data_IF_543167902201
#
_entry.id   IF_543167902201
#
_cell.length_a   1.000
_cell.length_b   1.000
_cell.length_c   1.000
_cell.angle_alpha   90.00
_cell.angle_beta   90.00
_cell.angle_gamma   90.00
#
_symmetry.space_group_name_H-M   'P 1'
#
loop_
_entity.id
_entity.type
_entity.pdbx_description
1 polymer ?
#
# COMPACT_ATOMS: atom_id res chain seq x y z
N UNK A 1 -28.04 -10.80 7.61
CA UNK A 1 -28.00 -10.00 6.37
C UNK A 1 -26.72 -9.13 6.37
N UNK A 2 -26.43 -9.66 5.24
CA UNK A 2 -25.00 -8.68 4.45
C UNK A 2 -24.97 -7.91 4.27
N UNK A 3 -24.47 -6.20 5.03
CA UNK A 3 -24.62 -4.77 4.48
C UNK A 3 -23.57 -4.45 3.29
N UNK A 4 -24.35 -4.13 2.64
CA UNK A 4 -23.76 -3.58 1.02
C UNK A 4 -23.60 -2.35 1.65
N UNK A 5 -22.55 -1.74 1.01
CA UNK A 5 -22.24 -0.75 1.02
C UNK A 5 -22.68 0.18 0.03
N UNK A 6 -22.94 -0.32 -1.06
CA UNK A 6 -23.42 0.19 -2.69
C UNK A 6 -24.36 0.43 -2.55
N UNK A 7 -25.64 -0.21 -1.80
CA UNK A 7 -26.75 0.24 -1.81
C UNK A 7 -27.16 1.10 -0.54
N UNK A 8 -26.77 0.95 0.78
CA UNK A 8 -26.82 2.00 1.56
C UNK A 8 -26.77 3.34 1.74
N UNK A 9 -25.36 3.58 0.69
CA UNK A 9 -24.89 4.99 0.25
C UNK A 9 -25.87 6.13 -0.37
N UNK A 10 -26.49 5.46 -1.70
CA UNK A 10 -27.55 6.00 -2.22
C UNK A 10 -28.91 6.54 -0.91
N UNK A 11 -29.01 5.54 -0.37
CA UNK A 11 -30.17 5.89 0.93
C UNK A 11 -29.99 6.74 1.93
N UNK A 12 -28.64 6.92 1.97
CA UNK A 12 -28.11 7.84 3.00
C UNK A 12 -28.25 9.27 2.90
N UNK A 13 -27.32 9.30 1.54
CA UNK A 13 -27.49 10.89 0.43
C UNK A 13 -29.27 11.12 0.38
N UNK A 14 -29.63 10.41 0.08
CA UNK A 14 -31.36 10.40 -0.22
C UNK A 14 -31.98 11.20 1.24
N UNK A 15 -31.68 10.28 2.35
CA UNK A 15 -32.24 10.88 3.73
C UNK A 15 -31.74 12.15 4.19
N UNK A 16 -29.94 12.13 4.03
CA UNK A 16 -29.62 13.76 4.32
C UNK A 16 -29.83 14.75 3.42
N UNK A 17 -29.75 14.65 1.92
CA UNK A 17 -30.79 15.97 1.46
C UNK A 17 -32.40 16.44 2.01
N UNK A 18 -33.00 15.28 2.00
CA UNK A 18 -34.34 15.60 2.62
C UNK A 18 -34.09 16.24 4.31
N UNK A 19 -33.74 16.07 4.54
CA UNK A 19 -33.25 16.56 6.25
C UNK A 19 -32.81 18.04 5.84
N UNK A 20 -31.93 18.20 5.22
CA UNK A 20 -31.45 19.39 4.71
C UNK A 20 -32.67 20.35 4.06
N UNK A 21 -33.51 19.97 3.22
CA UNK A 21 -34.80 20.69 2.86
C UNK A 21 -35.89 20.77 4.11
N UNK A 22 -36.28 20.08 5.14
CA UNK A 22 -36.77 19.88 6.23
C UNK A 22 -36.31 21.02 7.45
N UNK A 23 -34.86 21.17 6.95
CA UNK A 23 -34.17 22.27 7.85
C UNK A 23 -34.44 23.91 7.39
N UNK A 24 -34.38 23.92 6.02
CA UNK A 24 -34.58 25.23 5.30
C UNK A 24 -35.97 25.69 5.40
N UNK A 25 -37.03 24.18 5.57
CA UNK A 25 -38.52 25.05 5.74
C UNK A 25 -38.76 25.19 6.94
N UNK A 26 -38.21 24.60 8.35
CA UNK A 26 -38.73 24.54 9.38
C UNK A 26 -37.97 25.98 9.99
N UNK A 27 -37.12 26.34 9.55
CA UNK A 27 -36.27 27.73 10.04
C UNK A 27 -37.05 28.74 9.62
N UNK A 28 -37.51 28.78 8.31
CA UNK A 28 -38.53 29.78 7.76
C UNK A 28 -39.77 30.02 8.36
N UNK A 29 -40.12 28.65 9.08
CA UNK A 29 -41.61 28.59 10.02
C UNK A 29 -41.51 29.31 11.47
N UNK A 30 -40.25 29.76 11.83
CA UNK A 30 -39.56 29.90 13.12
C UNK A 30 -39.57 28.78 14.50
N UNK A 31 -39.36 27.66 13.73
CA UNK A 31 -39.41 26.39 14.59
C UNK A 31 -38.28 25.92 14.88
N UNK A 32 -37.19 26.86 15.84
CA UNK A 32 -35.83 26.15 16.25
C UNK A 32 -35.75 25.24 16.36
N UNK A 33 -36.40 24.18 16.71
CA UNK A 33 -36.52 22.51 17.41
C UNK A 33 -36.80 21.49 16.28
N UNK A 34 -37.71 21.80 15.47
CA UNK A 34 -37.59 21.16 13.90
C UNK A 34 -36.49 21.37 13.02
N UNK A 35 -36.44 22.07 13.45
CA UNK A 35 -34.74 22.28 12.58
C UNK A 35 -33.69 21.81 12.84
N UNK A 36 -33.40 21.78 14.46
CA UNK A 36 -32.28 21.16 14.96
C UNK A 36 -32.43 19.58 14.52
N UNK A 37 -33.35 19.29 14.95
CA UNK A 37 -33.54 17.67 14.82
C UNK A 37 -32.80 17.42 13.60
N UNK A 38 -33.73 18.17 12.36
CA UNK A 38 -33.06 17.92 11.08
C UNK A 38 -32.07 18.31 10.35
N UNK A 39 -31.40 19.20 11.16
CA UNK A 39 -30.32 19.46 10.71
C UNK A 39 -29.12 18.42 11.84
N UNK A 40 -29.55 17.66 12.84
CA UNK A 40 -28.92 16.85 13.19
C UNK A 40 -28.62 15.35 12.25
N UNK A 41 -29.98 15.38 12.28
CA UNK A 41 -30.36 14.11 10.94
C UNK A 41 -29.38 14.22 9.53
N UNK A 42 -29.06 15.12 9.14
CA UNK A 42 -29.01 15.53 7.83
C UNK A 42 -27.57 15.54 8.22
N UNK A 43 -26.81 15.60 9.31
CA UNK A 43 -25.03 15.66 9.65
C UNK A 43 -24.79 13.80 9.97
N UNK A 44 -25.73 13.17 10.65
CA UNK A 44 -25.61 12.15 10.80
C UNK A 44 -25.34 11.27 9.74
N UNK A 45 -26.40 11.65 8.60
CA UNK A 45 -26.65 10.78 7.37
C UNK A 45 -25.67 10.39 6.84
N UNK A 46 -25.03 12.16 6.34
CA UNK A 46 -23.95 12.46 5.85
C UNK A 46 -22.55 12.50 6.20
N UNK A 47 -22.66 11.99 6.91
CA UNK A 47 -21.50 11.52 7.70
C UNK A 47 -21.23 9.80 7.98
N UNK A 48 -22.44 9.43 7.72
CA UNK A 48 -22.93 7.73 7.84
C UNK A 48 -22.00 7.77 6.06
N UNK A 49 -23.09 8.44 5.26
CA UNK A 49 -22.74 8.35 3.74
C UNK A 49 -21.17 8.22 3.37
N UNK A 50 -20.29 9.41 4.43
CA UNK A 50 -18.91 9.45 4.32
C UNK A 50 -18.36 8.26 4.44
N UNK A 51 -18.74 7.67 5.96
CA UNK A 51 -17.67 6.65 6.43
C UNK A 51 -17.87 5.26 5.40
N UNK A 52 -19.38 5.12 4.98
CA UNK A 52 -19.62 4.15 3.71
C UNK A 52 -18.58 4.46 2.02
N UNK A 53 -18.06 4.95 2.23
CA UNK A 53 -17.26 5.63 1.10
C UNK A 53 -15.92 5.29 1.09
N UNK A 54 -15.79 5.08 2.33
CA UNK A 54 -13.65 5.17 3.07
C UNK A 54 -13.86 3.54 2.51
N UNK A 55 -13.07 2.87 2.14
CA UNK A 55 -12.07 1.29 2.18
C UNK A 55 -11.85 1.63 4.03
N UNK A 56 -12.51 0.20 4.58
CA UNK A 56 -11.79 0.24 5.69
C UNK A 56 -10.37 0.13 5.69
N UNK A 57 -10.07 1.09 6.68
CA UNK A 57 -8.41 1.03 7.08
C UNK A 57 -7.94 -0.27 6.98
N UNK A 58 -8.35 -1.56 7.59
CA UNK A 58 -7.49 -2.58 7.29
C UNK A 58 -7.15 -2.90 5.87
N UNK A 59 -8.16 -2.84 4.77
CA UNK A 59 -7.96 -3.35 3.64
C UNK A 59 -6.57 -2.36 3.10
N UNK A 60 -6.88 -1.19 3.35
CA UNK A 60 -5.48 -0.06 2.45
C UNK A 60 -4.02 -1.06 3.21
N UNK A 61 -4.10 -1.11 4.65
CA UNK A 61 -3.29 -1.42 5.25
C UNK A 61 -2.80 -2.62 4.54
N UNK A 62 -3.44 -3.62 4.38
CA UNK A 62 -3.37 -4.79 3.70
C UNK A 62 -2.58 -4.76 2.55
N UNK A 63 -3.12 -4.30 1.64
CA UNK A 63 -2.68 -3.89 0.06
C UNK A 63 -1.03 -3.21 0.72
N UNK A 64 -1.06 -2.02 1.35
CA UNK A 64 0.22 -1.29 1.32
C UNK A 64 1.35 -2.74 2.13
N UNK A 65 0.97 -3.55 2.99
CA UNK A 65 1.56 -4.38 3.34
C UNK A 65 2.25 -5.60 2.58
N UNK A 66 1.41 -6.00 1.41
CA UNK A 66 1.07 -7.29 0.44
C UNK A 66 2.55 -6.37 -0.82
N UNK A 67 2.46 -4.87 -1.07
CA UNK A 67 2.97 -4.38 -2.09
C UNK A 67 5.09 -4.28 -1.31
N UNK A 68 4.64 -4.18 -0.14
CA UNK A 68 5.53 -4.11 1.03
C UNK A 68 6.62 -5.40 0.93
N UNK A 69 6.05 -5.95 0.76
CA UNK A 69 6.46 -8.43 0.83
C UNK A 69 7.03 -8.52 -0.43
N UNK A 70 6.08 -8.03 -1.36
CA UNK A 70 6.85 -7.95 -2.64
C UNK A 70 7.98 -7.45 -3.41
N UNK A 71 8.16 -5.97 -3.00
CA UNK A 71 9.56 -5.29 -2.71
C UNK A 71 10.46 -6.46 -1.93
N UNK A 72 10.31 -6.35 -1.02
CA UNK A 72 11.32 -7.08 -0.17
C UNK A 72 12.06 -8.63 -0.73
N UNK A 73 10.56 -9.39 -1.15
CA UNK A 73 10.93 -10.70 -2.17
C UNK A 73 12.02 -10.14 -3.42
N UNK A 74 11.52 -8.79 -4.24
CA UNK A 74 12.53 -8.32 -5.21
C UNK A 74 13.61 -7.81 -4.69
N UNK A 75 14.18 -7.01 -3.32
CA UNK A 75 15.81 -6.92 -3.25
C UNK A 75 15.92 -8.12 -2.32
N UNK A 76 15.67 -9.04 -1.77
CA UNK A 76 16.25 -10.63 -1.53
C UNK A 76 16.81 -10.90 -2.40
N UNK A 77 16.14 -11.10 -3.89
CA UNK A 77 16.45 -11.71 -5.17
C UNK A 77 17.94 -11.05 -5.78
N UNK A 78 17.59 -9.43 -5.92
CA UNK A 78 18.67 -8.66 -6.09
C UNK A 78 20.10 -8.99 -5.17
N UNK A 79 20.07 -9.47 -4.12
CA UNK A 79 21.19 -9.26 -3.38
C UNK A 79 21.74 -10.70 -3.37
N UNK A 80 20.67 -11.58 -3.93
CA UNK A 80 21.05 -12.93 -3.92
C UNK A 80 22.19 -13.05 -5.03
N UNK A 81 21.37 -12.68 -6.14
CA UNK A 81 22.10 -12.24 -7.28
C UNK A 81 23.50 -11.57 -7.86
N UNK A 82 23.72 -10.53 -6.96
CA UNK A 82 24.78 -9.78 -6.45
C UNK A 82 25.35 -10.65 -6.23
N UNK A 83 25.23 -11.42 -4.90
CA UNK A 83 26.47 -12.27 -4.15
C UNK A 83 26.74 -13.47 -4.68
N UNK A 84 26.30 -14.05 -6.08
CA UNK A 84 26.50 -15.34 -6.85
C UNK A 84 27.83 -14.79 -7.70
N UNK A 85 27.37 -13.04 -8.18
CA UNK A 85 28.45 -12.65 -9.05
C UNK A 85 29.59 -12.05 -8.51
N UNK A 86 29.41 -11.67 -7.14
CA UNK A 86 30.82 -11.81 -6.81
C UNK A 86 31.69 -13.08 -6.37
N UNK A 87 31.08 -14.00 -5.80
CA UNK A 87 31.15 -15.25 -5.68
C UNK A 87 32.18 -15.47 -6.75
N UNK A 88 31.26 -15.05 -8.03
CA UNK A 88 32.03 -15.87 -9.29
C UNK A 88 33.57 -14.56 -9.68
N UNK A 89 33.35 -13.77 -9.59
CA UNK A 89 34.48 -12.61 -9.73
C UNK A 89 35.60 -13.18 -8.49
N UNK A 90 35.53 -13.61 -7.85
CA UNK A 90 36.73 -13.93 -6.39
C UNK A 90 37.20 -15.41 -6.93
N UNK A 91 36.54 -16.19 -7.41
CA UNK A 91 36.56 -17.36 -8.08
C UNK A 91 37.94 -17.14 -9.24
N UNK A 92 37.21 -16.60 -10.06
CA UNK A 92 38.51 -15.94 -11.09
C UNK A 92 39.54 -15.25 -11.14
N UNK A 93 39.04 -14.03 -9.63
CA UNK A 93 40.52 -13.90 -9.52
C UNK A 93 41.57 -14.89 -8.49
N UNK A 94 41.24 -15.76 -7.74
CA UNK A 94 41.84 -16.79 -7.03
C UNK A 94 42.54 -17.96 -8.66
N UNK A 95 41.85 -17.83 -9.40
CA UNK A 95 42.64 -19.08 -10.61
C UNK A 95 43.40 -18.17 -11.08
N UNK A 96 43.27 -16.65 -11.70
CA UNK A 96 44.68 -15.68 -12.29
C UNK A 96 45.74 -15.84 -11.55
N UNK A 97 45.51 -16.10 -10.05
CA UNK A 97 46.49 -15.83 -9.15
C UNK A 97 47.50 -17.14 -9.15
N UNK A 98 46.34 -18.05 -9.40
CA UNK A 98 47.78 -19.38 -9.42
C UNK A 98 48.10 -19.57 -10.28
N UNK A 99 47.56 -19.19 -11.76
CA UNK A 99 47.96 -19.74 -13.28
C UNK A 99 48.93 -18.33 -12.76
N UNK A 100 49.53 -17.58 -12.17
CA UNK A 100 50.34 -16.58 -12.71
C UNK A 100 51.49 -16.71 -11.72
N UNK A 101 51.42 -17.70 -10.75
CA UNK A 101 51.88 -18.44 -9.46
C UNK A 101 53.01 -19.61 -9.93
N UNK A 102 52.27 -20.44 -10.98
CA UNK A 102 52.89 -21.32 -12.15
C UNK A 102 53.75 -21.91 -13.29
N UNK A 103 53.50 -20.35 -13.37
CA UNK A 103 54.31 -19.89 -14.44
C UNK A 103 55.54 -19.75 -14.25
N UNK A 104 56.43 -18.86 -13.08
CA UNK A 104 57.51 -18.88 -12.79
C UNK A 104 58.62 -20.04 -12.89
N UNK A 105 58.09 -20.85 -12.45
CA UNK A 105 58.43 -22.35 -12.51
C UNK A 105 59.29 -22.66 -13.24
N UNK A 106 58.99 -22.44 -14.70
CA UNK A 106 59.07 -23.46 -15.57
C UNK A 106 60.09 -22.74 -16.48
N UNK A 107 60.80 -21.46 -16.19
CA UNK A 107 61.80 -21.19 -17.12
C UNK A 107 63.48 -20.89 -15.67
N UNK A 108 63.22 -22.38 -15.89
CA UNK A 108 64.90 -22.20 -15.00
C UNK A 108 65.65 -23.36 -16.15
N UNK A 109 66.47 -23.17 -17.17
CA UNK A 109 67.21 -23.55 -18.24
C UNK A 109 68.41 -24.59 -17.22
N UNK A 110 68.26 -25.94 -17.67
CA UNK A 110 68.84 -26.81 -17.46
C UNK A 110 70.11 -26.88 -18.27
N UNK A 111 71.02 -27.16 -17.64
CA UNK A 111 72.11 -27.77 -17.84
C UNK A 111 73.41 -26.99 -18.91
N UNK A 112 74.61 -27.16 -18.53
CA UNK A 112 76.06 -26.76 -19.63
C UNK A 112 76.93 -26.11 -18.72
#
# INVERSE_FOLDING_TARGET
>A
MAFKPALWQPVAVLLSAINLAAVGFAAGSAEPWHAAVHAGLALAFGLGAQRLRQPPVGVELHDRVEVLEGDMSHVRRELSEAQERLDFAERLLAQGQEARRVSPERQGPEHG
#
